data_IF_854980826954
#
_entry.id   IF_854980826954
#
_cell.length_a   1.000
_cell.length_b   1.000
_cell.length_c   1.000
_cell.angle_alpha   90.00
_cell.angle_beta   90.00
_cell.angle_gamma   90.00
#
_symmetry.space_group_name_H-M   'P 1'
#
loop_
_entity.id
_entity.type
_entity.pdbx_description
1 polymer ?
#
# COMPACT_ATOMS: atom_id res chain seq x y z
N UNK A 1 -7.72 -9.55 -19.99
CA UNK A 1 -6.55 -8.47 -20.46
C UNK A 1 -6.15 -7.49 -19.48
N UNK A 2 -6.72 -7.13 -19.14
CA UNK A 2 -6.28 -5.81 -17.92
C UNK A 2 -5.57 -6.49 -16.76
N UNK A 3 -5.88 -7.72 -16.36
CA UNK A 3 -4.91 -8.05 -15.33
C UNK A 3 -3.32 -8.54 -15.88
N UNK A 4 -3.73 -8.70 -16.82
CA UNK A 4 -1.99 -9.31 -18.13
C UNK A 4 -1.32 -8.11 -18.50
N UNK A 5 -2.00 -6.73 -18.75
CA UNK A 5 -1.46 -5.52 -18.90
C UNK A 5 -0.67 -4.73 -17.41
N UNK A 6 -1.71 -5.06 -16.27
CA UNK A 6 -0.94 -4.39 -14.99
C UNK A 6 0.45 -5.11 -14.93
N UNK A 7 0.89 -6.32 -15.01
CA UNK A 7 2.15 -7.09 -14.96
C UNK A 7 3.38 -6.66 -16.07
N UNK A 8 2.69 -6.15 -16.73
CA UNK A 8 3.80 -5.96 -17.72
C UNK A 8 4.87 -4.66 -17.20
N UNK A 9 4.43 -3.84 -16.59
CA UNK A 9 5.53 -2.66 -15.88
C UNK A 9 6.69 -3.84 -15.15
N UNK A 10 5.82 -4.79 -14.31
CA UNK A 10 6.92 -5.58 -12.96
C UNK A 10 7.62 -6.66 -13.97
N UNK A 11 7.84 -7.21 -15.36
CA UNK A 11 7.87 -8.27 -16.08
C UNK A 11 9.35 -6.86 -16.81
N UNK A 12 8.76 -5.71 -17.49
CA UNK A 12 9.82 -4.70 -17.77
C UNK A 12 10.51 -4.58 -16.25
N UNK A 13 10.75 -4.86 -15.49
CA UNK A 13 11.64 -4.08 -14.55
C UNK A 13 10.90 -3.23 -13.68
N UNK A 14 10.26 -2.43 -13.73
CA UNK A 14 9.46 -1.62 -12.76
C UNK A 14 9.43 -2.06 -11.29
N UNK A 15 10.25 -1.38 -10.15
CA UNK A 15 10.30 -1.79 -9.15
C UNK A 15 8.27 -1.55 -8.36
N UNK A 16 8.31 -2.10 -7.58
CA UNK A 16 7.20 -2.01 -6.64
C UNK A 16 7.41 -1.29 -5.66
N UNK A 17 6.46 -0.48 -4.81
CA UNK A 17 6.47 0.39 -4.10
C UNK A 17 6.01 -0.29 -2.56
N UNK A 18 6.74 0.91 -1.48
CA UNK A 18 5.77 0.31 -0.12
C UNK A 18 4.83 -0.65 0.24
N UNK A 19 3.47 -0.41 -0.58
CA UNK A 19 2.21 -0.98 -0.45
C UNK A 19 2.28 -2.36 -0.68
N UNK A 20 3.30 -3.00 -1.68
CA UNK A 20 4.14 -3.98 -2.07
C UNK A 20 5.04 -4.67 -0.87
N UNK A 21 6.08 -4.21 -0.61
CA UNK A 21 7.08 -4.09 0.19
C UNK A 21 6.89 -4.36 1.46
N UNK A 22 5.95 -3.81 2.05
CA UNK A 22 4.68 -3.63 3.71
C UNK A 22 4.23 -5.47 3.48
N UNK A 23 3.17 -5.48 2.17
CA UNK A 23 2.62 -6.44 2.01
C UNK A 23 3.54 -8.15 1.87
N UNK A 24 4.02 -8.11 1.70
CA UNK A 24 5.15 -8.86 1.86
C UNK A 24 5.24 -9.33 2.97
N UNK A 25 6.11 -8.53 3.88
CA UNK A 25 5.97 -8.75 5.19
C UNK A 25 5.18 -8.94 6.17
N UNK A 26 3.93 -8.55 6.04
CA UNK A 26 2.52 -8.69 6.22
C UNK A 26 2.38 -10.07 6.05
N UNK A 27 2.30 -10.47 4.82
CA UNK A 27 2.45 -12.06 4.74
C UNK A 27 3.60 -13.53 4.89
N UNK A 28 4.54 -12.72 5.27
CA UNK A 28 5.95 -13.45 5.90
C UNK A 28 5.88 -13.26 7.01
N UNK A 29 5.20 -12.60 8.05
CA UNK A 29 5.44 -12.00 9.63
C UNK A 29 4.37 -12.12 10.17
N UNK A 30 3.22 -12.08 9.58
CA UNK A 30 2.26 -11.58 10.08
C UNK A 30 0.92 -12.72 9.85
N UNK A 31 1.71 -13.47 8.75
CA UNK A 31 0.14 -14.43 8.20
C UNK A 31 -1.03 -13.71 7.21
N UNK A 32 -0.81 -12.47 6.86
CA UNK A 32 -1.99 -12.32 6.43
C UNK A 32 -2.20 -12.77 4.40
N UNK A 33 -3.13 -13.06 4.28
CA UNK A 33 -3.40 -13.56 3.29
C UNK A 33 -2.93 -12.71 1.93
N UNK A 34 -2.53 -13.06 0.79
CA UNK A 34 -1.82 -12.27 -0.06
C UNK A 34 -2.53 -11.08 -0.82
N UNK A 35 -3.97 -11.84 -0.91
CA UNK A 35 -4.99 -10.79 -1.64
C UNK A 35 -4.97 -9.31 -0.80
N UNK A 36 -5.02 -9.73 0.16
CA UNK A 36 -5.46 -8.56 1.86
C UNK A 36 -4.61 -7.72 1.88
N UNK A 37 -3.83 -7.95 1.35
CA UNK A 37 -2.11 -6.90 2.09
C UNK A 37 -2.25 -6.02 1.36
N UNK A 38 -2.88 -6.03 0.00
CA UNK A 38 -2.89 -4.74 -0.89
C UNK A 38 -4.21 -3.98 -0.48
N UNK A 39 -5.04 -4.86 0.01
CA UNK A 39 -6.33 -3.87 0.43
C UNK A 39 -6.34 -2.97 1.49
N UNK A 40 -5.45 -3.59 2.34
CA UNK A 40 -5.41 -2.98 3.85
C UNK A 40 -4.14 -2.10 4.15
N UNK A 41 -3.23 -1.79 2.49
CA UNK A 41 -1.92 -1.15 2.66
C UNK A 41 -2.38 -0.22 1.76
N UNK A 42 -2.35 -0.37 0.40
CA UNK A 42 -2.50 0.95 -0.54
C UNK A 42 -3.27 1.96 -0.45
N UNK A 43 -4.53 2.23 0.23
CA UNK A 43 -5.21 3.42 0.56
C UNK A 43 -4.32 4.29 1.47
N UNK A 44 -3.26 4.12 2.38
CA UNK A 44 -3.10 3.93 3.13
C UNK A 44 -1.36 4.78 2.73
N UNK A 45 -0.77 3.84 1.79
CA UNK A 45 0.57 4.37 1.53
C UNK A 45 -0.13 5.07 -0.11
N UNK A 46 -0.95 5.66 -0.60
CA UNK A 46 -1.46 6.83 -1.26
C UNK A 46 -1.79 8.10 -0.72
N UNK A 47 -2.09 7.80 0.51
CA UNK A 47 -2.50 9.25 1.31
C UNK A 47 -0.78 9.57 1.44
N UNK A 48 0.12 8.58 2.18
CA UNK A 48 1.42 8.96 2.55
C UNK A 48 1.96 9.51 1.32
N UNK A 49 2.03 8.96 0.26
CA UNK A 49 2.67 9.35 -0.96
C UNK A 49 2.38 10.99 -1.36
N UNK A 50 0.96 11.18 -0.99
CA UNK A 50 0.09 12.41 -1.73
C UNK A 50 1.28 13.86 -2.03
N UNK A 51 2.11 13.89 -0.84
CA UNK A 51 2.97 15.05 -1.01
C UNK A 51 4.25 15.09 -1.80
N UNK A 52 4.34 14.02 -2.85
CA UNK A 52 5.15 13.74 -4.26
C UNK A 52 4.47 13.18 -4.90
N UNK A 53 3.61 12.48 -5.32
CA UNK A 53 2.94 12.08 -6.51
C UNK A 53 1.86 12.54 -6.51
N UNK A 54 0.95 13.68 -5.60
CA UNK A 54 -0.24 13.96 -6.35
C UNK A 54 -0.65 13.98 -7.32
N UNK A 55 -0.30 14.93 -8.29
CA UNK A 55 -0.47 14.94 -10.12
C UNK A 55 -0.36 13.47 -10.99
N UNK A 56 0.07 12.52 -9.77
CA UNK A 56 0.00 11.06 -10.72
C UNK A 56 -1.29 10.29 -10.01
N UNK A 57 -1.45 10.88 -8.90
CA UNK A 57 -3.19 9.95 -7.87
C UNK A 57 -4.34 10.80 -8.45
N UNK A 58 -4.11 12.07 -9.23
CA UNK A 58 -5.02 12.59 -10.05
C UNK A 58 -5.72 12.48 -10.97
N UNK A 59 -4.58 11.74 -11.97
CA UNK A 59 -4.79 10.73 -13.23
C UNK A 59 -5.72 9.23 -13.19
N UNK A 60 -5.13 8.90 -11.79
CA UNK A 60 -5.93 7.78 -11.19
C UNK A 60 -7.34 8.25 -10.52
N UNK A 61 -7.90 9.02 -10.32
CA UNK A 61 -8.72 9.63 -9.68
C UNK A 61 -9.92 10.13 -10.92
N UNK A 62 -9.21 10.80 -12.05
CA UNK A 62 -9.71 11.18 -13.20
C UNK A 62 -10.55 9.50 -13.86
N UNK A 63 -9.51 8.63 -13.94
CA UNK A 63 -9.57 7.90 -14.43
C UNK A 63 -10.87 6.82 -13.70
N UNK A 64 -11.34 6.91 -12.43
CA UNK A 64 -12.30 6.64 -12.00
C UNK A 64 -13.53 7.40 -11.81
N UNK A 65 -13.12 8.57 -12.91
CA UNK A 65 -14.44 9.29 -13.02
C UNK A 65 -14.94 10.33 -11.87
N UNK A 66 -14.02 10.53 -10.65
CA UNK A 66 -14.24 10.89 -9.58
C UNK A 66 -13.19 12.29 -9.04
N UNK A 67 -12.42 13.17 -10.25
CA UNK A 67 -11.23 13.71 -9.93
C UNK A 67 -11.14 14.88 -9.13
N UNK A 68 -12.00 14.99 -8.20
CA UNK A 68 -11.86 15.54 -6.95
C UNK A 68 -11.94 15.50 -6.16
N UNK A 69 -11.92 13.72 -5.92
CA UNK A 69 -12.10 12.90 -4.57
C UNK A 69 -10.83 12.71 -4.51
N UNK A 70 -10.00 12.42 -3.53
CA UNK A 70 -8.71 11.93 -3.34
C UNK A 70 -8.25 10.60 -4.15
N UNK A 71 -7.51 9.94 -4.82
CA UNK A 71 -7.15 8.71 -4.71
C UNK A 71 -7.14 7.51 -3.56
N UNK A 72 -6.45 7.75 -2.17
CA UNK A 72 -6.41 6.64 -1.51
C UNK A 72 -8.73 6.71 -0.65
N UNK A 73 -8.88 7.68 -0.42
CA UNK A 73 -10.46 8.15 -0.30
C UNK A 73 -11.40 6.93 -1.64
N UNK A 74 -10.92 7.12 -2.74
CA UNK A 74 -11.45 6.35 -4.02
C UNK A 74 -11.12 5.04 -3.70
N UNK A 75 -9.89 4.79 -3.82
CA UNK A 75 -9.63 3.17 -3.73
C UNK A 75 -9.86 2.70 -2.29
N UNK A 76 -9.72 3.38 -1.03
CA UNK A 76 -10.55 3.08 0.19
C UNK A 76 -11.60 2.37 0.24
N UNK A 77 -12.62 3.38 -0.38
CA UNK A 77 -14.14 3.00 -1.12
C UNK A 77 -14.76 1.74 -1.99
N UNK A 78 -13.53 1.81 -2.86
CA UNK A 78 -13.61 0.51 -3.92
C UNK A 78 -13.52 -1.05 -3.18
N UNK A 79 -12.58 -0.91 -2.40
CA UNK A 79 -12.30 -1.87 -0.97
C UNK A 79 -13.24 -2.16 -0.27
N UNK A 80 -13.89 -1.50 0.20
CA UNK A 80 -15.18 -1.31 1.19
C UNK A 80 -16.30 -2.05 0.53
N UNK A 81 -16.84 -1.44 -0.88
CA UNK A 81 -17.72 -2.30 -1.65
C UNK A 81 -17.59 -3.06 -1.90
N UNK A 82 -16.70 -3.63 -2.11
CA UNK A 82 -15.97 -4.82 -2.66
C UNK A 82 -16.23 -5.89 -1.10
N UNK A 83 -16.74 -5.42 -0.26
CA UNK A 83 -16.73 -5.92 1.41
C UNK A 83 -15.12 -6.79 1.97
N UNK A 84 -13.97 -6.27 1.51
CA UNK A 84 -12.96 -6.68 1.50
C UNK A 84 -12.19 -5.86 3.19
N UNK A 85 -11.43 -6.09 3.62
CA UNK A 85 -10.52 -5.57 4.84
C UNK A 85 -9.83 -4.44 4.83
N UNK A 86 -10.46 -3.19 5.05
CA UNK A 86 -9.64 -2.07 5.03
C UNK A 86 -8.58 -1.47 5.80
N UNK A 87 -8.54 -2.40 7.00
CA UNK A 87 -7.66 -1.80 8.36
C UNK A 87 -6.72 -3.53 8.55
N UNK A 88 -5.78 -3.22 9.36
CA UNK A 88 -5.01 -3.79 9.60
C UNK A 88 -5.37 -5.02 10.73
N UNK A 89 -6.12 -4.77 11.88
CA UNK A 89 -6.64 -5.41 12.70
C UNK A 89 -7.87 -6.02 12.12
N UNK A 90 -8.43 -6.52 11.00
CA UNK A 90 -9.43 -6.94 10.43
C UNK A 90 -8.50 -7.91 9.20
N UNK A 91 -6.95 -8.14 9.88
CA UNK A 91 -6.67 -9.33 9.12
C UNK A 91 -5.79 -9.50 10.14
N UNK A 92 -6.43 -9.49 11.39
CA UNK A 92 -5.20 -9.60 12.62
C UNK A 92 -4.06 -9.45 13.09
N UNK A 93 -3.68 -7.89 12.23
CA UNK A 93 -2.48 -7.61 12.76
C UNK A 93 -2.52 -6.71 13.85
N UNK A 94 -1.87 -6.18 14.69
CA UNK A 94 -1.94 -5.60 16.12
C UNK A 94 -0.99 -4.69 16.10
N UNK A 95 -1.29 -3.45 17.15
CA UNK A 95 0.17 -2.29 17.30
C UNK A 95 1.36 -2.97 17.97
N UNK A 96 0.99 -3.81 18.72
CA UNK A 96 2.34 -4.53 19.06
C UNK A 96 3.26 -4.87 18.70
N UNK A 97 2.87 -5.79 17.03
CA UNK A 97 3.72 -5.62 15.63
C UNK A 97 4.44 -5.30 14.86
N UNK A 98 4.09 -3.54 14.95
CA UNK A 98 3.96 -2.86 14.03
C UNK A 98 5.54 -2.35 14.40
N UNK A 99 6.51 -2.24 15.17
CA UNK A 99 7.87 -2.15 15.40
C UNK A 99 8.74 -3.30 14.53
N UNK A 100 8.31 -4.71 15.34
CA UNK A 100 9.06 -5.54 13.86
C UNK A 100 8.52 -5.47 12.85
N UNK A 101 7.39 -5.50 12.49
CA UNK A 101 6.85 -5.15 10.89
C UNK A 101 7.92 -4.27 10.01
N UNK A 102 8.08 -2.78 10.99
CA UNK A 102 8.61 -1.63 10.58
C UNK A 102 9.94 -2.44 10.24
N UNK A 103 10.90 -3.09 10.63
CA UNK A 103 12.19 -3.05 11.17
C UNK A 103 12.49 -4.03 9.37
N UNK A 104 11.42 -5.18 9.73
CA UNK A 104 11.61 -6.76 8.79
C UNK A 104 11.61 -5.47 7.18
N UNK A 105 10.41 -4.63 7.54
CA UNK A 105 10.31 -3.59 5.85
C UNK A 105 11.61 -3.51 4.87
N UNK A 106 12.60 -2.85 6.28
CA UNK A 106 13.96 -2.10 5.64
C UNK A 106 14.68 -3.67 5.07
N UNK A 107 14.52 -4.71 5.00
CA UNK A 107 15.02 -5.70 4.52
C UNK A 107 14.23 -5.94 3.04
N UNK A 108 13.47 -5.78 2.58
CA UNK A 108 12.42 -5.41 1.10
C UNK A 108 13.43 -4.69 0.31
N UNK A 109 13.96 -4.78 -0.87
CA UNK A 109 14.53 -3.90 -1.75
C UNK A 109 13.23 -2.73 -2.42
N UNK A 110 12.00 -3.13 -2.26
CA UNK A 110 10.67 -2.46 -2.84
C UNK A 110 10.51 -1.62 -2.74
N UNK A 111 10.42 -1.26 -1.14
CA UNK A 111 10.55 -0.25 0.20
C UNK A 111 11.28 0.69 0.11
N UNK A 112 12.34 0.90 -0.56
CA UNK A 112 13.31 1.58 -1.42
C UNK A 112 13.19 2.37 -2.63
N UNK A 113 12.33 1.80 -3.01
CA UNK A 113 11.72 2.29 -4.61
C UNK A 113 10.49 2.89 -4.20
N UNK A 114 9.87 3.27 -3.50
CA UNK A 114 8.76 3.85 -3.37
C UNK A 114 8.62 5.46 -3.53
N UNK A 115 7.33 6.25 -4.36
CA UNK A 115 7.12 7.62 -4.74
C UNK A 115 8.53 8.64 -3.85
N UNK A 116 7.48 8.22 -2.61
CA UNK A 116 8.00 8.87 -1.22
C UNK A 116 9.23 7.93 -0.59
N UNK A 117 10.59 8.38 -0.46
CA UNK A 117 11.81 8.00 0.18
C UNK A 117 11.31 7.56 1.24
N UNK A 118 11.67 6.07 1.87
CA UNK A 118 11.40 5.34 3.01
C UNK A 118 13.00 5.32 3.93
N UNK A 119 13.46 5.60 4.40
CA UNK A 119 14.82 5.79 4.68
C UNK A 119 15.17 4.98 6.24
N UNK A 120 13.56 4.71 7.35
CA UNK A 120 13.80 4.25 8.52
C UNK A 120 12.72 3.77 8.62
N UNK A 121 12.90 2.71 9.77
CA UNK A 121 11.57 2.12 10.19
C UNK A 121 10.30 2.90 10.48
N UNK A 122 10.72 4.61 11.33
CA UNK A 122 9.76 4.86 12.07
C UNK A 122 8.73 5.96 10.48
N UNK A 123 9.25 5.58 9.37
CA UNK A 123 8.46 6.31 8.09
C UNK A 123 7.24 4.90 7.93
N UNK A 124 7.80 3.81 8.01
CA UNK A 124 7.19 2.45 8.05
C UNK A 124 5.85 2.25 8.81
N UNK A 125 6.79 2.47 9.89
CA UNK A 125 5.43 2.90 11.17
C UNK A 125 4.49 3.89 11.30
N UNK A 126 4.83 4.99 10.35
CA UNK A 126 3.89 5.83 9.99
C UNK A 126 2.88 5.39 9.05
N UNK A 127 3.00 4.78 8.24
CA UNK A 127 2.06 3.96 7.30
C UNK A 127 1.40 3.00 7.68
N UNK A 128 1.78 2.19 8.77
CA UNK A 128 1.15 1.42 9.56
C UNK A 128 0.18 1.61 10.55
N UNK A 129 0.39 2.74 10.82
CA UNK A 129 -0.93 3.60 12.25
C UNK A 129 -1.86 4.10 11.81
N UNK A 130 -1.93 4.90 9.73
CA UNK A 130 -2.26 5.35 9.05
C UNK A 130 -3.80 3.50 8.69
N UNK A 131 -3.17 2.77 8.77
CA UNK A 131 -4.35 2.19 8.60
C UNK A 131 -5.08 0.87 9.92
N UNK A 132 -4.17 1.38 11.01
CA UNK A 132 -4.85 0.97 11.93
C UNK A 132 -6.31 0.76 12.72
#
# INVERSE_FOLDING_TARGET
MGAWLSMTGIVAGCRLGASHAIGHILGGSANVPHGYTSCVMLPHVLEWNKSVNAERQKALALAMGKPNIPASDLIGKLIEDLELPTKLEQVGVKQDQFSTLSENCMLDDWTFSNPREIRSPEQVMEILELAS
#
